data_IF_947244340819
#
_entry.id   IF_947244340819
#
_cell.length_a   1.000
_cell.length_b   1.000
_cell.length_c   1.000
_cell.angle_alpha   90.00
_cell.angle_beta   90.00
_cell.angle_gamma   90.00
#
_symmetry.space_group_name_H-M   'P 1'
#
loop_
_entity.id
_entity.type
_entity.pdbx_description
1 polymer ?
#
# COMPACT_ATOMS: atom_id res chain seq x y z
N UNK A 1 24.14 7.50 76.62
CA UNK A 1 24.02 7.10 75.70
C UNK A 1 22.42 7.20 75.40
N UNK A 2 21.95 7.50 74.72
CA UNK A 2 19.91 7.94 74.38
C UNK A 2 19.95 6.78 73.31
N UNK A 3 19.09 5.70 73.49
CA UNK A 3 18.80 5.31 72.92
C UNK A 3 17.37 5.72 71.83
N UNK A 4 17.92 6.22 70.74
CA UNK A 4 16.81 6.25 69.71
C UNK A 4 15.54 5.58 69.45
N UNK A 5 14.43 5.28 70.34
CA UNK A 5 13.69 4.51 69.46
C UNK A 5 12.83 5.27 68.57
N UNK A 6 13.20 4.25 67.32
CA UNK A 6 12.56 5.23 66.16
C UNK A 6 11.54 4.09 65.98
N UNK A 7 10.04 4.82 66.25
CA UNK A 7 8.80 3.94 65.83
C UNK A 7 8.42 4.75 64.52
N UNK A 8 8.35 3.91 63.44
CA UNK A 8 7.63 3.73 61.95
C UNK A 8 6.11 3.98 62.36
N UNK A 9 6.18 5.23 62.39
CA UNK A 9 4.67 6.14 61.96
C UNK A 9 4.17 5.51 60.58
N UNK A 10 3.16 4.30 60.49
CA UNK A 10 2.61 4.14 59.91
C UNK A 10 1.22 5.37 59.65
N UNK A 11 1.35 5.49 58.22
CA UNK A 11 0.26 6.78 57.90
C UNK A 11 -0.90 6.42 57.73
N UNK A 12 -1.90 6.66 58.80
CA UNK A 12 -3.03 6.34 58.85
C UNK A 12 -3.64 6.99 57.42
N UNK A 13 -4.38 6.52 56.49
CA UNK A 13 -5.16 6.48 55.30
C UNK A 13 -4.88 5.56 54.20
N UNK A 14 -4.35 4.09 54.57
CA UNK A 14 -3.74 2.82 53.57
C UNK A 14 -4.69 1.87 52.72
N UNK A 15 -6.00 2.60 52.33
CA UNK A 15 -7.19 2.43 51.60
C UNK A 15 -6.77 2.93 50.59
N UNK A 16 -6.12 2.11 49.44
CA UNK A 16 -6.73 2.13 48.01
C UNK A 16 -5.60 3.31 47.15
N UNK A 17 -4.46 3.62 47.35
CA UNK A 17 -3.42 4.35 46.77
C UNK A 17 -3.14 3.71 46.02
N UNK A 18 -3.63 4.29 44.40
CA UNK A 18 -2.98 3.91 43.23
C UNK A 18 -1.79 3.71 43.42
N UNK A 19 -1.27 2.32 42.69
CA UNK A 19 0.50 2.56 42.75
C UNK A 19 1.06 1.74 41.55
N UNK A 20 2.07 2.34 41.03
CA UNK A 20 3.02 1.72 39.75
C UNK A 20 3.91 0.50 40.35
N UNK A 21 4.06 -0.39 39.64
CA UNK A 21 4.94 -1.63 39.94
C UNK A 21 5.41 -2.15 38.78
N UNK A 22 6.94 -2.23 39.15
CA UNK A 22 7.65 -2.95 37.87
C UNK A 22 7.53 -5.18 37.63
N UNK A 23 6.93 -4.89 36.49
CA UNK A 23 7.16 -6.50 36.73
C UNK A 23 7.35 -7.36 35.66
N UNK A 24 7.73 -8.46 35.63
CA UNK A 24 7.75 -9.28 34.74
C UNK A 24 6.84 -10.39 34.26
N UNK A 25 6.59 -10.57 32.87
CA UNK A 25 5.74 -11.38 32.47
C UNK A 25 5.98 -12.93 32.55
N UNK A 26 5.14 -13.44 33.27
CA UNK A 26 5.52 -15.08 33.37
C UNK A 26 4.51 -15.95 31.95
N UNK A 27 3.23 -15.16 31.86
CA UNK A 27 2.60 -15.96 31.10
C UNK A 27 1.28 -15.44 30.98
N UNK A 28 0.04 -15.66 29.96
CA UNK A 28 -1.02 -15.56 29.65
C UNK A 28 -2.44 -16.51 29.58
N UNK A 29 -3.62 -16.01 30.46
CA UNK A 29 -4.53 -17.31 30.07
C UNK A 29 -5.47 -16.02 29.58
N UNK A 30 -6.39 -16.15 28.47
CA UNK A 30 -7.48 -15.31 27.41
C UNK A 30 -6.94 -14.00 27.85
N UNK A 31 -7.87 -12.88 28.18
CA UNK A 31 -7.13 -11.56 28.08
C UNK A 31 -6.34 -11.12 29.89
N UNK A 32 -5.80 -12.25 30.60
CA UNK A 32 -4.97 -11.78 31.99
C UNK A 32 -3.71 -12.23 31.45
N UNK A 33 -2.85 -11.11 31.73
CA UNK A 33 -1.05 -11.26 31.98
C UNK A 33 -0.96 -11.93 33.21
N UNK A 34 -0.41 -13.18 33.97
CA UNK A 34 0.62 -13.55 34.78
C UNK A 34 1.60 -13.35 35.04
N UNK A 35 2.28 -12.03 35.64
CA UNK A 35 3.17 -11.55 36.12
C UNK A 35 3.97 -11.65 37.62
N UNK A 36 5.53 -11.59 37.37
CA UNK A 36 5.90 -11.47 38.48
C UNK A 36 7.09 -10.07 39.51
N UNK A 37 6.81 -9.71 40.14
CA UNK A 37 6.85 -8.60 40.80
C UNK A 37 8.03 -8.97 42.00
N UNK A 38 8.70 -8.14 42.17
CA UNK A 38 9.68 -8.25 43.18
C UNK A 38 8.83 -8.45 44.70
N UNK A 39 8.29 -7.75 44.92
CA UNK A 39 7.34 -7.40 46.33
C UNK A 39 6.13 -8.83 46.47
N UNK A 40 5.99 -9.58 45.57
CA UNK A 40 5.79 -10.52 45.19
C UNK A 40 3.65 -9.90 45.22
N UNK A 41 3.37 -8.75 45.05
CA UNK A 41 2.40 -7.66 45.49
C UNK A 41 1.17 -8.01 44.59
N UNK A 42 1.70 -8.59 43.17
CA UNK A 42 0.74 -8.72 41.83
C UNK A 42 0.79 -9.93 40.90
N UNK A 43 0.11 -10.80 40.91
CA UNK A 43 -0.10 -12.03 40.39
C UNK A 43 -0.73 -11.91 38.91
N UNK A 44 -1.55 -11.24 38.80
CA UNK A 44 -2.31 -10.86 37.52
C UNK A 44 -2.81 -9.39 37.14
N UNK A 45 -2.80 -8.70 35.56
CA UNK A 45 -3.22 -7.42 35.50
C UNK A 45 -3.94 -7.76 34.14
N UNK A 46 -4.73 -7.46 33.47
CA UNK A 46 -5.58 -6.93 32.01
C UNK A 46 -4.30 -6.56 31.39
N UNK A 47 -4.80 -6.40 30.20
CA UNK A 47 -3.90 -4.90 29.08
C UNK A 47 -5.10 -3.87 29.30
N UNK A 48 -4.12 -2.79 29.28
CA UNK A 48 -4.93 -1.06 29.14
C UNK A 48 -5.47 -1.04 27.75
N UNK A 49 -6.30 -0.70 27.40
CA UNK A 49 -6.08 -0.47 26.08
C UNK A 49 -5.53 0.67 25.30
N UNK A 50 -4.69 1.48 26.20
CA UNK A 50 -3.44 2.33 25.67
C UNK A 50 -2.28 1.39 25.83
N UNK A 51 -2.58 0.13 26.16
CA UNK A 51 -0.99 -0.34 26.10
C UNK A 51 -1.45 -1.06 24.75
N UNK A 52 -0.49 -0.48 24.02
CA UNK A 52 -0.43 -1.23 22.55
C UNK A 52 0.21 -2.11 22.03
N UNK A 53 1.39 -1.79 22.37
CA UNK A 53 2.58 -3.19 22.72
C UNK A 53 2.07 -4.56 23.11
N UNK A 54 1.74 -5.62 22.32
CA UNK A 54 1.09 -6.08 23.48
C UNK A 54 2.55 -7.18 23.82
N UNK A 55 2.00 -7.25 25.27
CA UNK A 55 3.20 -7.88 26.13
C UNK A 55 3.31 -9.45 26.22
N UNK A 56 4.73 -9.91 26.15
CA UNK A 56 5.06 -11.50 25.79
C UNK A 56 5.64 -12.07 27.03
N UNK A 57 5.72 -12.97 27.36
CA UNK A 57 6.08 -13.88 28.17
C UNK A 57 8.11 -13.65 28.27
N UNK A 58 8.14 -13.37 29.23
CA UNK A 58 9.57 -12.71 29.65
C UNK A 58 9.36 -11.08 29.82
N UNK A 59 8.93 -10.35 28.93
CA UNK A 59 8.45 -8.96 29.25
C UNK A 59 8.90 -8.34 30.50
N UNK A 60 9.55 -7.23 30.81
CA UNK A 60 8.99 -6.11 31.86
C UNK A 60 8.09 -5.27 31.72
N UNK A 61 7.41 -4.87 32.07
CA UNK A 61 6.38 -4.23 32.52
C UNK A 61 5.70 -3.43 33.33
N UNK A 62 4.97 -1.97 33.06
CA UNK A 62 4.31 -1.49 34.39
C UNK A 62 3.56 -1.84 34.43
N UNK A 63 3.05 -1.94 35.50
CA UNK A 63 1.24 -2.30 35.84
C UNK A 63 1.01 -1.32 37.10
N UNK A 64 -0.11 -0.55 36.86
CA UNK A 64 -1.33 0.24 37.70
C UNK A 64 -1.89 -0.70 38.61
N UNK A 65 -1.83 -0.50 40.18
CA UNK A 65 -2.57 -1.16 40.76
C UNK A 65 -3.58 -0.26 41.49
N UNK A 66 -5.07 -0.35 41.64
CA UNK A 66 -5.79 0.14 42.19
C UNK A 66 -6.62 -0.37 43.08
N UNK A 67 -6.19 -0.10 44.77
CA UNK A 67 -7.03 -0.85 45.54
C UNK A 67 -6.95 -2.39 45.59
N UNK A 68 -7.46 -2.98 46.28
CA UNK A 68 -7.81 -4.84 46.80
C UNK A 68 -8.47 -5.27 45.76
N UNK A 69 -9.46 -5.11 44.92
CA UNK A 69 -10.74 -4.83 44.49
C UNK A 69 -10.86 -4.61 42.75
N UNK A 70 -9.70 -3.68 42.54
CA UNK A 70 -9.70 -3.34 41.10
C UNK A 70 -8.52 -4.56 40.46
N UNK A 71 -9.25 -5.05 39.38
CA UNK A 71 -8.12 -5.11 38.44
C UNK A 71 -7.06 -4.36 37.99
N UNK A 72 -5.89 -4.74 38.22
CA UNK A 72 -4.35 -3.95 37.94
C UNK A 72 -4.50 -4.02 36.06
N UNK A 73 -4.02 -2.81 35.88
CA UNK A 73 -3.00 -2.97 34.02
C UNK A 73 -2.15 -2.82 33.93
N UNK A 74 -1.60 -3.62 32.35
CA UNK A 74 -0.47 -3.45 31.97
C UNK A 74 -0.72 -1.65 31.36
N UNK A 75 0.35 -1.11 31.69
CA UNK A 75 0.39 0.05 30.80
C UNK A 75 1.41 0.27 29.82
N UNK A 76 2.45 -0.21 29.92
CA UNK A 76 3.26 -0.20 29.02
C UNK A 76 4.42 -1.66 29.29
N UNK A 77 4.88 -1.85 28.12
CA UNK A 77 6.10 -2.74 27.78
C UNK A 77 7.25 -1.89 27.65
N UNK A 78 8.27 -2.48 29.46
CA UNK A 78 9.36 -1.13 29.63
C UNK A 78 10.49 -2.19 28.80
N UNK A 79 11.04 -3.46 28.62
CA UNK A 79 11.93 -3.72 27.99
C UNK A 79 11.43 -5.39 27.63
N UNK A 80 11.62 -5.66 26.51
CA UNK A 80 11.47 -6.71 25.57
C UNK A 80 12.62 -7.91 25.72
N UNK A 81 11.96 -9.62 26.39
CA UNK A 81 13.05 -10.53 26.48
C UNK A 81 13.94 -10.59 25.45
N UNK A 82 12.80 -10.31 23.84
CA UNK A 82 13.18 -10.72 22.54
C UNK A 82 12.79 -9.61 21.82
N UNK A 83 13.79 -9.02 21.58
CA UNK A 83 13.84 -7.69 20.49
C UNK A 83 13.21 -7.77 19.02
N UNK A 84 13.31 -8.28 18.34
CA UNK A 84 13.39 -8.98 17.15
C UNK A 84 11.76 -8.74 16.67
N UNK A 85 10.91 -8.57 17.35
CA UNK A 85 9.48 -8.21 16.41
C UNK A 85 8.64 -8.06 18.34
N UNK A 86 7.19 -7.32 17.46
CA UNK A 86 6.32 -6.55 18.25
C UNK A 86 5.31 -6.46 17.91
N UNK A 87 4.50 -6.64 18.12
CA UNK A 87 2.88 -6.74 17.65
C UNK A 87 2.47 -5.72 18.21
N UNK A 88 1.35 -4.16 17.96
CA UNK A 88 0.56 -3.86 18.09
C UNK A 88 -0.75 -4.04 17.50
N UNK A 89 -1.09 -4.15 18.95
CA UNK A 89 -2.86 -4.98 19.02
C UNK A 89 -3.60 -3.76 19.48
N UNK A 90 -4.85 -3.49 18.38
CA UNK A 90 -5.34 -2.15 18.56
C UNK A 90 -6.50 -2.61 18.86
N UNK A 91 -7.74 -2.54 19.90
CA UNK A 91 -8.83 -2.84 19.64
C UNK A 91 -9.63 -2.34 18.69
N UNK A 92 -10.85 -3.22 17.54
CA UNK A 92 -11.68 -2.10 16.89
C UNK A 92 -11.44 -1.61 15.73
N UNK A 93 -11.72 -0.49 15.59
CA UNK A 93 -11.27 0.66 14.23
C UNK A 93 -10.76 1.54 14.88
N UNK A 94 -9.60 2.38 14.13
CA UNK A 94 -8.18 2.59 14.50
C UNK A 94 -8.04 3.89 12.96
N UNK A 95 -7.75 4.66 14.21
CA UNK A 95 -7.33 6.26 12.90
C UNK A 95 -6.02 6.79 13.72
N UNK A 96 -5.13 6.76 12.54
CA UNK A 96 -3.67 7.31 12.80
C UNK A 96 -3.86 8.94 12.26
N UNK A 97 -3.88 10.31 12.99
CA UNK A 97 -3.74 11.76 12.90
C UNK A 97 -2.77 12.11 13.38
N UNK A 98 -2.72 13.01 12.41
CA UNK A 98 -1.36 14.04 13.14
C UNK A 98 -2.23 15.42 13.03
N UNK A 99 -2.05 16.35 13.87
CA UNK A 99 -2.90 17.26 14.34
C UNK A 99 -2.21 18.23 13.44
N UNK A 100 -0.79 19.05 13.29
CA UNK A 100 -0.27 19.49 12.66
C UNK A 100 1.24 18.89 12.09
N UNK A 101 1.53 19.04 10.94
CA UNK A 101 2.82 18.34 10.22
C UNK A 101 1.95 17.08 9.33
N UNK A 102 3.14 16.42 9.60
CA UNK A 102 2.90 15.07 8.70
C UNK A 102 2.64 13.61 9.30
N UNK A 103 2.05 12.91 8.96
CA UNK A 103 2.86 11.74 9.47
C UNK A 103 3.68 10.43 8.82
N UNK A 104 4.97 9.50 8.86
CA UNK A 104 5.80 9.52 8.50
C UNK A 104 5.86 8.15 8.83
N UNK A 105 5.74 7.18 7.74
CA UNK A 105 6.25 5.87 8.31
C UNK A 105 7.67 4.62 7.64
N UNK A 106 8.36 4.95 8.12
CA UNK A 106 9.54 4.02 7.83
C UNK A 106 9.49 2.87 8.17
N UNK A 107 10.20 1.75 7.30
CA UNK A 107 10.89 0.45 7.46
C UNK A 107 11.72 0.41 6.42
N UNK A 108 12.48 -0.93 6.74
CA UNK A 108 12.98 -1.53 5.75
C UNK A 108 12.38 -2.36 4.56
N UNK A 109 10.68 -3.13 5.18
CA UNK A 109 9.41 -3.64 4.50
C UNK A 109 8.14 -3.16 5.31
N UNK A 110 7.33 -2.65 4.49
CA UNK A 110 6.06 -1.73 4.63
C UNK A 110 5.16 -3.30 3.77
N UNK A 111 3.91 -3.78 4.80
CA UNK A 111 3.20 -4.66 3.68
C UNK A 111 1.77 -3.91 3.89
N UNK A 112 1.07 -3.75 3.35
CA UNK A 112 -0.31 -3.07 3.57
C UNK A 112 -1.71 -4.21 2.98
N UNK A 113 -2.01 -4.86 3.98
CA UNK A 113 -3.10 -5.77 3.65
C UNK A 113 -4.65 -5.55 4.44
N UNK A 114 -5.37 -5.54 3.16
CA UNK A 114 -6.62 -5.49 3.75
C UNK A 114 -8.02 -6.65 2.64
N UNK A 115 -8.92 -6.97 3.53
CA UNK A 115 -9.98 -8.18 3.09
C UNK A 115 -11.18 -7.38 2.36
N UNK A 116 -11.42 -5.58 2.55
CA UNK A 116 -12.03 -4.95 1.91
C UNK A 116 -11.59 -3.94 0.88
N UNK A 117 -10.77 -3.42 1.68
CA UNK A 117 -10.43 -2.37 0.46
C UNK A 117 -9.54 -1.23 1.28
N UNK A 118 -8.38 -1.13 0.10
CA UNK A 118 -6.82 0.40 0.22
C UNK A 118 -7.67 0.76 -0.02
N UNK A 119 -8.00 2.38 0.18
CA UNK A 119 -7.98 3.75 -0.62
C UNK A 119 -7.09 5.05 -0.59
N UNK A 120 -6.49 5.37 -1.23
CA UNK A 120 -5.65 6.30 -0.96
C UNK A 120 -6.19 8.05 -1.51
N UNK A 121 -6.15 8.68 -0.95
CA UNK A 121 -6.50 9.58 -1.40
C UNK A 121 -5.96 10.72 -1.11
N UNK A 122 -5.14 12.11 -2.28
CA UNK A 122 -4.24 13.13 -1.83
C UNK A 122 -4.61 14.07 -3.28
N UNK A 123 -4.34 15.14 -3.10
CA UNK A 123 -4.51 16.04 -4.04
C UNK A 123 -2.92 15.73 -4.93
N UNK A 124 -1.64 15.24 -4.39
CA UNK A 124 -0.81 14.68 -4.82
C UNK A 124 -0.30 13.24 -4.15
N UNK A 125 -0.55 11.79 -5.58
CA UNK A 125 0.29 10.65 -4.61
C UNK A 125 1.67 10.27 -5.92
N UNK A 126 2.83 10.00 -4.79
CA UNK A 126 3.87 9.78 -5.82
C UNK A 126 4.32 8.33 -5.54
N UNK A 127 4.60 7.74 -6.26
CA UNK A 127 5.13 6.21 -6.22
C UNK A 127 6.67 5.97 -6.64
N UNK A 128 7.83 5.89 -6.45
CA UNK A 128 9.06 5.62 -7.01
C UNK A 128 9.75 4.22 -6.28
N UNK A 129 9.72 3.25 -7.59
CA UNK A 129 10.40 2.20 -7.02
C UNK A 129 11.22 1.59 -8.14
N UNK A 130 12.20 0.48 -8.03
CA UNK A 130 12.88 0.16 -9.26
C UNK A 130 11.66 -1.35 -9.95
N UNK A 131 11.03 -1.89 -9.12
CA UNK A 131 10.64 -2.57 -9.78
C UNK A 131 8.98 -2.69 -9.35
N UNK A 132 7.84 -2.83 -9.87
CA UNK A 132 6.34 -2.73 -9.96
C UNK A 132 5.55 -3.83 -10.33
N UNK A 133 4.54 -4.39 -9.49
CA UNK A 133 3.79 -5.52 -9.80
C UNK A 133 1.73 -4.99 -9.98
N UNK A 134 1.48 -4.53 -10.82
CA UNK A 134 -0.15 -4.22 -11.20
C UNK A 134 -0.67 -4.89 -11.31
N UNK A 135 -1.71 -5.97 -10.73
CA UNK A 135 -2.96 -6.64 -11.03
C UNK A 135 -4.21 -6.17 -10.21
N UNK A 136 -5.31 -6.25 -11.38
CA UNK A 136 -6.52 -5.81 -11.22
C UNK A 136 -7.18 -6.86 -12.23
N UNK A 137 -8.36 -7.76 -11.42
CA UNK A 137 -9.62 -8.06 -12.38
C UNK A 137 -10.13 -6.63 -13.41
N UNK A 138 -10.50 -5.39 -12.56
CA UNK A 138 -11.04 -4.62 -13.19
C UNK A 138 -10.07 -3.18 -12.93
N UNK A 139 -9.77 -2.34 -13.94
CA UNK A 139 -9.24 -1.10 -13.47
C UNK A 139 -9.44 0.02 -14.48
N UNK A 140 -10.41 0.96 -14.25
CA UNK A 140 -10.67 2.26 -14.15
C UNK A 140 -9.40 3.47 -14.06
N UNK A 141 -9.47 4.03 -14.90
CA UNK A 141 -7.92 5.18 -14.78
C UNK A 141 -8.93 6.23 -16.01
N UNK A 142 -9.05 7.69 -15.16
CA UNK A 142 -9.38 8.68 -15.66
C UNK A 142 -8.08 9.90 -15.30
N UNK A 143 -7.44 10.12 -16.45
CA UNK A 143 -5.88 10.79 -16.06
C UNK A 143 -6.36 12.20 -17.51
N UNK A 144 -5.99 13.22 -17.04
CA UNK A 144 -6.46 14.27 -18.09
C UNK A 144 -4.76 14.67 -18.94
N UNK A 145 -3.34 13.96 -18.30
CA UNK A 145 -2.00 14.15 -18.68
C UNK A 145 -1.75 13.24 -18.41
N UNK A 146 -1.03 12.35 -19.56
CA UNK A 146 -0.04 11.59 -18.89
C UNK A 146 1.26 11.71 -19.73
N UNK A 147 2.51 11.93 -19.13
CA UNK A 147 3.83 12.02 -19.93
C UNK A 147 4.34 10.22 -19.17
N UNK A 148 4.59 9.43 -20.30
CA UNK A 148 5.21 8.54 -20.15
C UNK A 148 6.63 8.03 -21.15
N UNK A 149 7.24 7.97 -20.75
CA UNK A 149 8.60 6.90 -21.12
C UNK A 149 8.65 5.42 -20.71
N UNK A 150 8.08 4.69 -21.66
CA UNK A 150 8.76 3.50 -21.85
C UNK A 150 9.74 2.84 -22.58
N UNK A 151 10.00 1.84 -21.82
CA UNK A 151 11.62 1.25 -22.72
C UNK A 151 10.93 -0.02 -23.79
N UNK A 152 10.18 -1.15 -23.41
CA UNK A 152 9.14 -2.02 -24.22
C UNK A 152 7.81 -1.81 -23.50
N UNK A 153 7.15 -1.94 -24.53
CA UNK A 153 5.21 -2.41 -24.01
C UNK A 153 4.74 -3.17 -25.03
N UNK A 154 4.95 -4.37 -23.73
CA UNK A 154 3.45 -5.81 -24.37
C UNK A 154 2.63 -5.80 -24.00
N UNK A 155 1.35 -5.78 -25.24
CA UNK A 155 0.06 -5.72 -25.06
C UNK A 155 -0.66 -6.76 -25.47
N UNK A 156 -1.26 -7.41 -25.04
CA UNK A 156 -2.06 -8.68 -25.39
C UNK A 156 -3.41 -8.29 -25.15
N UNK A 157 -4.70 -7.97 -25.88
CA UNK A 157 -6.20 -7.58 -25.62
C UNK A 157 -6.76 -8.06 -26.68
N UNK A 158 -7.84 -8.81 -26.05
CA UNK A 158 -9.02 -9.50 -27.00
C UNK A 158 -9.85 -8.31 -28.13
N UNK A 159 -9.71 -7.05 -27.57
CA UNK A 159 -10.32 -6.01 -27.72
C UNK A 159 -9.30 -4.87 -27.42
N UNK A 160 -8.80 -3.46 -28.46
CA UNK A 160 -8.57 -2.24 -28.54
C UNK A 160 -9.53 -1.29 -28.68
N UNK A 161 -10.29 -0.62 -28.26
CA UNK A 161 -11.05 0.40 -28.92
C UNK A 161 -10.44 1.94 -28.41
N UNK A 162 -9.66 2.75 -29.58
CA UNK A 162 -9.54 3.94 -29.12
C UNK A 162 -10.32 5.23 -29.91
N UNK A 163 -10.53 6.48 -29.20
CA UNK A 163 -10.79 7.15 -29.61
C UNK A 163 -10.10 8.76 -29.28
N UNK A 164 -9.24 8.90 -30.64
CA UNK A 164 -8.51 9.88 -30.09
C UNK A 164 -8.75 11.27 -31.33
N UNK A 165 -8.35 12.61 -30.77
CA UNK A 165 -8.60 13.65 -31.63
C UNK A 165 -7.45 13.69 -32.64
N UNK A 166 -5.89 13.61 -32.05
CA UNK A 166 -4.98 13.71 -32.96
C UNK A 166 -4.01 12.26 -32.18
N UNK A 167 -3.48 11.71 -33.14
CA UNK A 167 -2.82 10.66 -33.38
C UNK A 167 -1.57 10.86 -33.92
N UNK A 168 -0.67 10.50 -33.60
CA UNK A 168 1.02 10.63 -34.48
C UNK A 168 1.88 9.83 -33.91
N UNK A 169 2.02 8.73 -34.76
CA UNK A 169 2.88 7.60 -34.68
C UNK A 169 4.32 8.10 -35.33
N UNK A 170 5.24 7.80 -34.72
CA UNK A 170 6.23 7.69 -35.74
C UNK A 170 7.37 6.17 -35.25
N UNK A 171 7.41 5.42 -35.95
CA UNK A 171 7.62 4.02 -36.11
C UNK A 171 8.79 3.69 -36.84
N UNK A 172 10.31 3.24 -36.04
CA UNK A 172 11.34 2.59 -37.25
C UNK A 172 10.93 1.53 -37.91
N UNK A 173 9.92 0.89 -37.53
CA UNK A 173 9.78 -0.03 -38.31
C UNK A 173 8.16 -0.65 -37.77
N UNK A 174 7.09 -0.94 -38.72
CA UNK A 174 5.97 -0.95 -38.14
C UNK A 174 5.71 -2.21 -39.00
N UNK A 175 5.02 -3.18 -38.40
CA UNK A 175 3.84 -4.09 -39.18
C UNK A 175 2.48 -4.68 -38.48
N UNK A 176 2.01 -4.96 -39.45
CA UNK A 176 0.54 -5.05 -39.25
C UNK A 176 -0.19 -6.02 -40.18
N UNK A 177 -0.50 -7.10 -38.96
CA UNK A 177 -1.53 -7.82 -40.04
C UNK A 177 -2.75 -7.88 -39.44
N UNK A 178 -3.66 -7.88 -40.50
CA UNK A 178 -5.32 -7.79 -40.13
C UNK A 178 -5.80 -9.36 -40.88
N UNK A 179 -6.59 -10.24 -40.15
CA UNK A 179 -6.92 -11.18 -40.82
C UNK A 179 -8.47 -11.35 -41.44
N UNK A 180 -9.18 -10.35 -41.52
CA UNK A 180 -10.73 -10.00 -41.60
C UNK A 180 -10.60 -8.38 -42.29
N UNK A 181 -11.21 -7.35 -41.77
CA UNK A 181 -11.34 -5.85 -42.32
C UNK A 181 -10.11 -5.28 -41.78
N UNK A 182 -9.49 -4.71 -42.80
CA UNK A 182 -8.61 -3.33 -42.31
C UNK A 182 -9.33 -2.28 -43.07
N UNK A 183 -10.12 -1.09 -43.09
CA UNK A 183 -10.56 0.00 -43.31
C UNK A 183 -10.17 1.05 -42.76
N UNK A 184 -9.63 2.02 -44.01
CA UNK A 184 -9.32 3.06 -43.65
C UNK A 184 -10.40 4.34 -44.23
N UNK A 185 -11.00 4.94 -43.17
CA UNK A 185 -11.98 6.30 -43.81
C UNK A 185 -11.41 7.37 -43.13
N UNK A 186 -11.18 8.29 -44.06
CA UNK A 186 -10.34 9.14 -43.69
C UNK A 186 -11.08 10.59 -45.08
N UNK A 187 -10.85 11.83 -44.42
CA UNK A 187 -11.27 12.94 -45.11
C UNK A 187 -9.84 13.14 -46.32
N UNK A 188 -8.57 12.84 -46.07
CA UNK A 188 -7.69 12.77 -46.87
C UNK A 188 -6.75 11.55 -46.40
N UNK A 189 -6.35 11.09 -47.29
CA UNK A 189 -5.09 9.80 -47.06
C UNK A 189 -3.91 9.99 -48.34
N UNK A 190 -2.48 10.33 -47.41
CA UNK A 190 -1.40 10.24 -48.23
C UNK A 190 -0.55 9.51 -47.94
N UNK A 191 0.16 8.69 -48.96
CA UNK A 191 0.72 7.50 -48.87
C UNK A 191 2.36 8.05 -49.75
N UNK A 192 3.51 8.18 -48.86
CA UNK A 192 4.56 8.68 -49.55
C UNK A 192 5.62 7.21 -49.45
N UNK A 193 6.08 6.75 -50.14
CA UNK A 193 7.21 5.58 -49.71
C UNK A 193 8.40 5.91 -50.65
N UNK A 194 9.45 6.15 -50.28
CA UNK A 194 10.44 6.33 -50.92
C UNK A 194 11.30 5.20 -51.12
N UNK A 195 10.94 3.84 -51.65
CA UNK A 195 11.80 2.72 -52.34
C UNK A 195 10.65 2.29 -53.20
N UNK A 196 9.57 1.58 -52.44
CA UNK A 196 8.65 0.87 -53.05
C UNK A 196 7.23 0.44 -52.50
N UNK A 197 6.51 0.85 -52.81
CA UNK A 197 4.87 0.44 -52.92
C UNK A 197 4.65 -0.88 -53.28
N UNK A 198 4.00 -1.69 -52.86
CA UNK A 198 3.51 -3.21 -53.48
C UNK A 198 2.05 -3.14 -52.83
N UNK A 199 0.99 -3.12 -53.72
CA UNK A 199 -0.07 -3.61 -53.29
C UNK A 199 -0.31 -4.83 -54.23
N UNK A 200 -0.87 -5.94 -53.94
CA UNK A 200 -1.09 -7.39 -54.07
C UNK A 200 -2.82 -7.79 -53.38
N UNK A 201 -3.74 -8.11 -54.64
CA UNK A 201 -5.67 -8.14 -54.37
C UNK A 201 -5.83 -9.33 -55.06
N UNK A 202 -6.67 -10.31 -54.75
CA UNK A 202 -7.35 -11.03 -56.07
C UNK A 202 -8.29 -9.94 -56.91
N UNK A 203 -8.76 -8.65 -56.28
CA UNK A 203 -9.17 -7.85 -56.77
C UNK A 203 -8.84 -6.48 -56.11
N UNK A 204 -8.83 -5.45 -57.20
CA UNK A 204 -9.06 -4.33 -56.97
C UNK A 204 -9.65 -3.19 -57.49
N UNK A 205 -9.95 -2.31 -57.39
CA UNK A 205 -10.67 -0.97 -57.62
C UNK A 205 -10.27 0.40 -57.31
N UNK A 206 -9.70 1.18 -58.24
CA UNK A 206 -9.01 2.51 -58.36
C UNK A 206 -10.31 3.15 -58.62
N UNK A 207 -11.44 3.73 -57.63
CA UNK A 207 -12.52 5.39 -58.58
C UNK A 207 -12.16 6.57 -57.76
N UNK A 208 -12.12 6.81 -58.94
CA UNK A 208 -12.04 8.49 -58.75
C UNK A 208 -13.04 9.38 -59.79
N UNK A 209 -13.64 10.58 -58.41
CA UNK A 209 -14.62 11.13 -59.70
C UNK A 209 -14.25 12.62 -60.61
N UNK A 210 -12.56 13.23 -59.77
CA UNK A 210 -12.28 14.04 -60.90
C UNK A 210 -11.08 13.20 -61.58
N UNK A 211 -10.13 12.98 -60.87
CA UNK A 211 -9.00 12.41 -62.12
C UNK A 211 -8.54 11.58 -61.07
N UNK A 212 -7.65 10.23 -61.88
CA UNK A 212 -6.72 9.60 -61.08
C UNK A 212 -5.23 10.02 -62.36
N UNK A 213 -4.26 10.06 -61.79
CA UNK A 213 -2.76 10.17 -62.84
C UNK A 213 -1.91 9.31 -62.08
N UNK A 214 -1.48 8.42 -62.59
CA UNK A 214 -0.29 7.53 -62.74
C UNK A 214 0.67 7.76 -63.75
N UNK A 215 2.21 8.11 -63.35
CA UNK A 215 3.57 8.39 -63.80
C UNK A 215 3.85 7.57 -63.39
N UNK A 216 5.38 7.07 -64.37
CA UNK A 216 5.95 5.87 -64.66
C UNK A 216 6.79 5.26 -65.72
N UNK A 217 8.15 5.06 -65.12
CA UNK A 217 9.17 4.55 -66.29
C UNK A 217 8.40 3.26 -67.40
N UNK A 218 7.38 2.65 -66.85
CA UNK A 218 6.57 1.51 -67.38
C UNK A 218 5.44 0.87 -66.81
N UNK A 219 4.69 0.93 -67.25
CA UNK A 219 2.95 0.88 -66.69
C UNK A 219 2.61 -0.29 -67.44
N UNK A 220 2.39 -1.49 -67.03
CA UNK A 220 1.89 -2.71 -67.54
C UNK A 220 0.52 -3.37 -67.40
N UNK A 221 -0.47 -2.73 -68.25
CA UNK A 221 -2.21 -3.34 -68.19
C UNK A 221 -2.25 -4.41 -69.10
N UNK A 222 -2.91 -5.31 -68.49
CA UNK A 222 -3.31 -6.80 -68.61
C UNK A 222 -5.19 -7.04 -68.12
#
# INVERSE_FOLDING_TARGET
MKHNNLVPMMRAGNDEAVGLVCATVTGRAGQWYFLSAADGSLERALRADSCLVEPDCGDSVLVCRAGANVAAYVLAVLARAVPDSADLLLPGGVALHAEQGGLRIDAARIRMNATAEVAIGAPRVAVEGVIGDLAFDRMNASIRETNARFGIVRTVAQQLTSTVERLVQKARTSFRWTEDVDETRAGRVRMQVEERMHITAQHASLLAEGHVRIDGEKIDLG
#
